data_IF_846895893688
#
_entry.id   IF_846895893688
#
_cell.length_a   1.000
_cell.length_b   1.000
_cell.length_c   1.000
_cell.angle_alpha   90.00
_cell.angle_beta   90.00
_cell.angle_gamma   90.00
#
_symmetry.space_group_name_H-M   'P 1'
#
loop_
_entity.id
_entity.type
_entity.pdbx_description
1 polymer ?
#
# COMPACT_ATOMS: atom_id res chain seq x y z
N UNK A 1 -24.47 -4.44 -4.92
CA UNK A 1 -23.23 -5.17 -4.35
C UNK A 1 -22.07 -5.32 -5.10
N UNK A 2 -22.03 -6.11 -6.39
CA UNK A 2 -20.58 -6.70 -7.19
C UNK A 2 -19.70 -5.27 -7.19
N UNK A 3 -20.53 -4.35 -7.94
CA UNK A 3 -19.38 -3.24 -8.23
C UNK A 3 -18.85 -2.68 -7.04
N UNK A 4 -19.60 -2.57 -6.16
CA UNK A 4 -18.64 -1.89 -4.88
C UNK A 4 -17.73 -2.54 -4.50
N UNK A 5 -17.78 -4.06 -4.25
CA UNK A 5 -16.38 -4.44 -3.65
C UNK A 5 -15.59 -4.80 -5.12
N UNK A 6 -15.66 -4.70 -6.00
CA UNK A 6 -14.81 -4.47 -7.58
C UNK A 6 -14.26 -2.69 -7.29
N UNK A 7 -14.79 -2.23 -6.92
CA UNK A 7 -14.39 -0.50 -6.71
C UNK A 7 -13.55 -0.75 -5.46
N UNK A 8 -13.48 -1.27 -4.58
CA UNK A 8 -12.90 -1.37 -3.26
C UNK A 8 -11.55 -1.91 -3.13
N UNK A 9 -11.64 -3.23 -4.46
CA UNK A 9 -10.84 -3.94 -4.18
C UNK A 9 -9.73 -3.27 -4.98
N UNK A 10 -10.21 -2.60 -6.22
CA UNK A 10 -9.33 -1.86 -7.65
C UNK A 10 -8.30 -0.96 -6.64
N UNK A 11 -9.27 0.22 -6.04
CA UNK A 11 -8.79 0.94 -5.10
C UNK A 11 -7.26 1.06 -4.50
N UNK A 12 -7.84 0.06 -3.73
CA UNK A 12 -6.95 -0.92 -2.13
C UNK A 12 -5.74 -1.87 -3.16
N UNK A 13 -6.00 -2.43 -3.60
CA UNK A 13 -4.83 -3.06 -4.62
C UNK A 13 -4.18 -1.86 -5.59
N UNK A 14 -4.47 -0.57 -6.18
CA UNK A 14 -3.80 0.25 -6.68
C UNK A 14 -2.77 0.73 -5.46
N UNK A 15 -3.62 1.31 -4.06
CA UNK A 15 -2.40 2.29 -3.05
C UNK A 15 -1.80 1.56 -2.57
N UNK A 16 -2.16 -0.32 -2.40
CA UNK A 16 -1.17 -1.15 -1.74
C UNK A 16 0.44 -0.99 -2.65
N UNK A 17 -0.29 -1.25 -3.91
CA UNK A 17 0.91 -1.40 -5.05
C UNK A 17 2.14 -0.30 -4.78
N UNK A 18 1.45 0.99 -4.81
CA UNK A 18 1.82 2.11 -4.81
C UNK A 18 2.59 2.48 -3.67
N UNK A 19 2.51 2.04 -2.26
CA UNK A 19 2.86 1.62 -1.04
C UNK A 19 4.19 0.93 -0.91
N UNK A 20 3.96 -0.92 -1.67
CA UNK A 20 4.81 -1.33 -1.92
C UNK A 20 6.09 -1.29 -2.35
N UNK A 21 6.27 -0.39 -3.73
CA UNK A 21 7.06 0.28 -4.07
C UNK A 21 7.78 1.34 -3.45
N UNK A 22 7.03 2.29 -2.90
CA UNK A 22 7.37 2.91 -1.95
C UNK A 22 8.31 2.72 -1.28
N UNK A 23 8.31 1.50 -0.15
CA UNK A 23 8.76 0.70 0.80
C UNK A 23 9.98 0.36 0.13
N UNK A 24 9.90 -0.54 -0.77
CA UNK A 24 10.98 -1.35 -1.58
C UNK A 24 11.94 -0.16 -2.33
N UNK A 25 11.87 1.30 -2.38
CA UNK A 25 12.61 1.87 -3.09
C UNK A 25 13.04 2.65 -1.70
N UNK A 26 12.49 2.61 -0.78
CA UNK A 26 13.65 2.94 0.88
C UNK A 26 14.10 2.30 1.16
N UNK A 27 14.14 0.80 0.96
CA UNK A 27 14.91 -0.46 1.55
C UNK A 27 16.41 -0.19 0.53
N UNK A 28 15.88 0.20 -1.00
CA UNK A 28 16.87 0.15 -2.00
C UNK A 28 17.77 1.36 -1.82
N UNK A 29 17.08 2.51 -1.41
CA UNK A 29 17.76 3.86 -0.69
C UNK A 29 18.87 4.17 0.37
N UNK A 30 17.97 3.64 1.31
CA UNK A 30 18.77 3.20 2.73
C UNK A 30 18.69 1.97 3.17
N UNK A 31 19.80 1.32 2.87
CA UNK A 31 19.78 -0.17 3.00
C UNK A 31 20.24 -0.45 4.61
N UNK A 32 19.45 -0.98 5.08
CA UNK A 32 19.72 -1.29 6.85
C UNK A 32 20.94 -2.31 7.11
N UNK A 33 21.82 -2.20 8.38
CA UNK A 33 22.75 -3.47 8.61
C UNK A 33 21.98 -4.60 8.29
N UNK A 34 22.95 -5.68 7.97
CA UNK A 34 22.63 -7.21 7.39
C UNK A 34 21.63 -7.56 8.83
N UNK A 35 21.68 -7.30 9.81
CA UNK A 35 20.73 -7.80 11.28
C UNK A 35 19.64 -7.40 11.05
N UNK A 36 19.17 -6.52 9.89
CA UNK A 36 17.81 -5.89 10.05
C UNK A 36 16.87 -6.21 8.68
N UNK A 37 17.63 -7.65 8.04
CA UNK A 37 17.22 -8.04 6.89
C UNK A 37 16.63 -8.96 6.20
N UNK A 38 16.08 -9.53 7.53
CA UNK A 38 15.38 -10.98 7.81
C UNK A 38 14.18 -10.60 6.57
N UNK A 39 13.94 -11.64 6.10
CA UNK A 39 12.91 -11.96 4.88
C UNK A 39 11.28 -11.52 5.23
N UNK A 40 10.92 -12.00 6.71
CA UNK A 40 9.74 -11.28 7.28
C UNK A 40 9.81 -9.87 7.83
N UNK A 41 10.72 -9.28 8.53
CA UNK A 41 10.72 -8.00 8.68
C UNK A 41 11.02 -7.27 7.63
N UNK A 42 11.59 -7.60 6.00
CA UNK A 42 11.16 -7.43 4.96
C UNK A 42 9.86 -6.69 4.86
N UNK A 43 9.13 -8.14 4.71
CA UNK A 43 7.23 -8.04 4.21
C UNK A 43 6.84 -7.10 5.53
N UNK A 44 6.96 -7.21 6.35
CA UNK A 44 6.33 -6.30 7.79
C UNK A 44 6.27 -4.57 7.25
N UNK A 45 7.98 -4.49 6.86
CA UNK A 45 8.17 -2.79 6.40
C UNK A 45 7.46 -2.58 4.97
N UNK A 46 7.12 -3.67 3.92
CA UNK A 46 6.35 -3.27 2.67
C UNK A 46 4.84 -3.39 3.11
N UNK A 47 4.51 -4.12 3.85
CA UNK A 47 2.80 -4.00 4.28
C UNK A 47 3.02 -2.76 5.19
N UNK A 48 3.56 -2.19 6.21
CA UNK A 48 3.51 -0.92 7.19
C UNK A 48 3.28 -0.11 6.02
N UNK A 49 4.17 0.40 4.94
CA UNK A 49 4.04 0.93 3.79
C UNK A 49 2.92 1.34 2.98
N UNK A 50 2.30 0.01 3.03
CA UNK A 50 1.45 -0.38 1.80
C UNK A 50 0.50 -0.53 2.46
N UNK A 51 -0.45 -0.90 3.57
CA UNK A 51 -1.51 -0.66 4.30
C UNK A 51 -2.22 0.60 4.38
N UNK A 52 -1.66 1.79 4.79
CA UNK A 52 -2.10 2.99 4.81
C UNK A 52 -2.49 3.43 3.35
N UNK A 53 -1.32 3.43 2.50
CA UNK A 53 -1.54 3.86 0.82
C UNK A 53 -3.01 3.22 0.34
N UNK A 54 -2.92 1.76 0.53
CA UNK A 54 -4.39 1.20 0.16
C UNK A 54 -5.38 1.49 1.06
N UNK A 55 -5.58 1.93 2.04
CA UNK A 55 -6.83 2.70 2.70
C UNK A 55 -6.87 4.07 2.31
N UNK A 56 -5.75 5.16 2.36
CA UNK A 56 -5.93 6.93 1.83
C UNK A 56 -6.31 6.58 0.41
N UNK A 57 -6.16 5.53 -0.48
CA UNK A 57 -6.38 5.41 -2.13
C UNK A 57 -7.96 4.91 -2.15
N UNK A 58 -8.74 4.34 -1.29
CA UNK A 58 -9.60 3.75 -1.21
C UNK A 58 -10.56 5.20 -0.32
N UNK A 59 -9.92 5.44 0.31
CA UNK A 59 -10.65 6.92 0.99
C UNK A 59 -10.96 8.47 0.21
N UNK A 60 -10.18 8.24 -0.74
CA UNK A 60 -9.92 9.33 -1.48
C UNK A 60 -10.95 9.05 -2.74
N UNK A 61 -11.20 7.82 -2.97
CA UNK A 61 -11.84 7.64 -4.08
C UNK A 61 -13.25 7.57 -3.98
N UNK A 62 -13.40 6.85 -2.41
CA UNK A 62 -15.16 7.11 -2.02
C UNK A 62 -15.56 8.60 -2.17
N UNK A 63 -14.51 9.57 -1.49
CA UNK A 63 -15.24 11.30 -1.30
C UNK A 63 -14.96 11.29 -2.28
N UNK A 64 -14.30 11.18 -3.67
CA UNK A 64 -14.53 12.04 -5.07
C UNK A 64 -15.78 10.88 -5.65
N UNK A 65 -16.26 9.90 -5.17
CA UNK A 65 -17.77 9.29 -5.87
C UNK A 65 -18.78 9.98 -4.78
N UNK A 66 -18.55 9.99 -3.88
CA UNK A 66 -19.75 10.84 -3.23
C UNK A 66 -20.30 12.13 -3.51
N UNK A 67 -18.91 13.12 -4.16
CA UNK A 67 -19.21 13.84 -5.06
C UNK A 67 -19.41 14.42 -6.02
N UNK A 68 -19.82 13.23 -6.73
CA UNK A 68 -20.38 12.87 -8.35
C UNK A 68 -22.20 12.73 -8.46
#
# INVERSE_FOLDING_TARGET
MPKLIGFMITHMTAGFLIGSLAAIALVLLYPAPAEGLQPLALWLKIFALGAPFALGSLATALMLDADS
#
